data_IF_192408142167
#
_entry.id   IF_192408142167
#
_cell.length_a   1.000
_cell.length_b   1.000
_cell.length_c   1.000
_cell.angle_alpha   90.00
_cell.angle_beta   90.00
_cell.angle_gamma   90.00
#
_symmetry.space_group_name_H-M   'P 1'
#
loop_
_entity.id
_entity.type
_entity.pdbx_description
1 polymer ?
#
# COMPACT_ATOMS: atom_id res chain seq x y z
N UNK A 1 1.57 -26.29 -12.23
CA UNK A 1 1.37 -24.70 -12.25
C UNK A 1 1.15 -24.52 -10.47
N UNK A 2 1.85 -24.63 -9.70
CA UNK A 2 1.40 -24.69 -7.98
C UNK A 2 1.20 -23.52 -7.59
N UNK A 3 -0.39 -23.25 -6.88
CA UNK A 3 -0.85 -22.01 -6.38
C UNK A 3 -0.05 -21.65 -5.39
N UNK A 4 0.12 -20.17 -4.97
CA UNK A 4 1.11 -20.01 -4.22
C UNK A 4 -0.21 -18.53 -4.30
N UNK A 5 -0.06 -18.18 -2.36
CA UNK A 5 -1.07 -16.96 -1.66
C UNK A 5 -0.75 -16.93 -0.84
N UNK A 6 -0.95 -15.45 -0.42
CA UNK A 6 -0.83 -14.89 1.05
C UNK A 6 -1.64 -15.11 1.87
N UNK A 7 -1.21 -15.47 3.05
CA UNK A 7 -2.17 -15.95 4.08
C UNK A 7 -1.67 -15.43 5.23
N UNK A 8 -3.09 -14.75 6.26
CA UNK A 8 -3.12 -13.79 7.66
C UNK A 8 -2.32 -15.01 8.28
N UNK A 9 -1.08 -14.66 9.27
CA UNK A 9 -0.50 -15.27 10.43
C UNK A 9 -1.63 -15.11 11.10
N UNK A 10 -2.01 -16.88 11.75
CA UNK A 10 -2.53 -16.74 13.24
C UNK A 10 -2.05 -16.55 14.55
N UNK A 11 -2.58 -15.58 15.17
CA UNK A 11 -2.26 -15.02 16.66
C UNK A 11 -1.71 -16.35 17.37
N UNK A 12 -0.19 -16.86 17.52
CA UNK A 12 0.09 -17.80 18.37
C UNK A 12 1.72 -17.34 18.74
N UNK A 13 1.69 -16.66 19.87
CA UNK A 13 2.38 -16.91 20.46
C UNK A 13 3.63 -15.20 20.86
N UNK A 14 2.74 -14.49 20.84
CA UNK A 14 3.11 -12.84 20.59
C UNK A 14 3.46 -12.30 19.21
N UNK A 15 3.21 -13.38 17.88
CA UNK A 15 3.68 -12.51 16.87
C UNK A 15 2.78 -11.85 16.27
N UNK A 16 2.92 -11.26 15.57
CA UNK A 16 2.48 -9.96 14.85
C UNK A 16 1.41 -10.59 13.49
N UNK A 17 0.25 -10.60 13.98
CA UNK A 17 -1.09 -11.62 13.84
C UNK A 17 -1.24 -10.95 11.98
N UNK A 18 -0.71 -9.82 11.79
CA UNK A 18 -0.89 -8.34 10.42
C UNK A 18 0.66 -8.87 9.51
N UNK A 19 1.61 -9.79 10.48
CA UNK A 19 2.81 -10.73 9.02
C UNK A 19 2.13 -11.72 8.45
N UNK A 20 2.08 -11.30 6.76
CA UNK A 20 2.14 -11.98 6.28
C UNK A 20 2.87 -13.42 6.11
N UNK A 21 2.42 -14.55 5.52
CA UNK A 21 2.56 -15.74 5.37
C UNK A 21 2.72 -16.00 3.86
N UNK A 22 3.42 -16.60 3.04
CA UNK A 22 3.01 -17.25 2.02
C UNK A 22 3.30 -18.59 1.84
N UNK A 23 1.69 -19.40 1.40
CA UNK A 23 2.02 -20.46 1.51
C UNK A 23 1.91 -21.12 -0.18
N UNK A 24 1.97 -22.34 -0.47
CA UNK A 24 2.31 -22.95 -1.79
C UNK A 24 1.32 -24.25 -1.65
N UNK A 25 0.42 -24.44 -2.54
CA UNK A 25 -0.65 -25.69 -2.22
C UNK A 25 -0.03 -26.92 -2.34
N UNK A 26 1.30 -27.18 -2.69
CA UNK A 26 2.17 -28.38 -2.81
C UNK A 26 2.75 -28.21 -1.29
N UNK A 27 1.78 -27.66 -0.60
CA UNK A 27 2.71 -27.82 0.93
C UNK A 27 3.99 -27.26 0.87
N UNK A 28 4.68 -26.80 0.56
CA UNK A 28 6.19 -26.55 0.11
C UNK A 28 6.19 -25.26 1.09
N UNK A 29 6.57 -25.19 2.30
CA UNK A 29 7.08 -24.43 3.33
C UNK A 29 8.35 -23.55 2.92
N UNK A 30 8.80 -22.08 2.80
CA UNK A 30 9.72 -21.57 2.70
C UNK A 30 10.08 -20.98 3.64
N UNK A 31 11.01 -21.54 4.74
CA UNK A 31 11.26 -20.59 6.12
C UNK A 31 12.02 -19.76 5.69
N UNK A 32 12.67 -19.47 5.47
CA UNK A 32 13.67 -18.09 4.81
C UNK A 32 12.98 -16.67 4.23
N UNK A 33 11.91 -16.73 3.26
CA UNK A 33 10.42 -16.32 2.88
C UNK A 33 9.54 -16.41 4.57
N UNK A 34 9.53 -17.12 5.29
CA UNK A 34 8.87 -16.06 5.98
C UNK A 34 9.24 -15.66 7.59
N UNK A 35 10.89 -15.93 7.76
CA UNK A 35 11.69 -15.16 8.38
C UNK A 35 11.43 -14.27 8.25
N UNK A 36 12.00 -13.83 6.31
CA UNK A 36 12.01 -12.32 5.74
C UNK A 36 10.80 -11.36 5.90
N UNK A 37 9.27 -12.06 6.34
CA UNK A 37 8.27 -11.46 6.77
C UNK A 37 8.34 -10.88 7.89
N UNK A 38 9.29 -11.88 9.01
CA UNK A 38 8.94 -11.80 10.68
C UNK A 38 10.05 -10.71 10.76
N UNK A 39 10.60 -9.87 9.70
CA UNK A 39 11.94 -9.34 10.29
C UNK A 39 11.64 -7.73 9.49
N UNK A 40 10.61 -7.72 8.26
CA UNK A 40 10.25 -6.15 7.89
C UNK A 40 9.70 -5.37 9.50
N UNK A 41 8.95 -5.91 9.89
CA UNK A 41 8.24 -4.76 11.24
C UNK A 41 9.75 -4.48 12.05
N UNK A 42 11.00 -5.00 12.15
CA UNK A 42 12.22 -4.71 12.42
C UNK A 42 12.83 -3.45 11.94
N UNK A 43 12.65 -4.07 10.73
CA UNK A 43 13.24 -3.21 9.64
C UNK A 43 12.42 -1.70 9.41
N UNK A 44 11.63 -1.46 9.59
CA UNK A 44 11.03 -0.59 9.66
C UNK A 44 9.70 -0.42 9.17
N UNK A 45 8.95 -1.26 8.75
CA UNK A 45 7.50 -1.61 7.54
C UNK A 45 6.96 -2.63 8.74
N UNK A 46 6.25 -1.50 9.26
CA UNK A 46 5.38 -1.48 10.15
C UNK A 46 3.86 -1.42 10.23
N UNK A 47 3.36 -0.99 9.04
CA UNK A 47 2.25 -1.02 8.08
C UNK A 47 1.49 -2.42 7.45
N UNK A 48 0.44 -2.51 8.41
CA UNK A 48 -0.63 -3.82 7.67
C UNK A 48 -0.71 -3.86 6.23
N UNK A 49 -0.77 -2.76 5.72
CA UNK A 49 -0.94 -2.47 4.34
C UNK A 49 0.23 -2.72 3.40
N UNK A 50 1.13 -2.29 3.80
CA UNK A 50 2.94 -2.02 3.28
C UNK A 50 3.31 -4.27 3.99
N UNK A 51 2.98 -4.30 4.38
CA UNK A 51 3.45 -5.90 4.59
C UNK A 51 2.45 -6.66 3.96
N UNK A 52 1.41 -6.57 3.48
CA UNK A 52 0.25 -7.24 2.28
C UNK A 52 0.79 -6.66 1.27
N UNK A 53 0.98 -5.69 0.86
CA UNK A 53 1.73 -4.95 0.15
C UNK A 53 2.82 -5.43 -0.88
N UNK A 54 3.83 -5.89 0.29
CA UNK A 54 5.18 -6.37 -0.05
C UNK A 54 4.91 -8.41 -0.34
N UNK A 55 4.16 -9.14 0.43
CA UNK A 55 3.56 -10.26 0.06
C UNK A 55 3.18 -10.40 -1.15
N UNK A 56 2.01 -9.66 -1.67
CA UNK A 56 1.52 -9.76 -3.50
C UNK A 56 2.48 -9.51 -4.54
N UNK A 57 3.49 -8.39 -4.14
CA UNK A 57 4.41 -8.53 -5.32
C UNK A 57 5.73 -9.63 -5.00
N UNK A 58 5.57 -9.86 -3.95
CA UNK A 58 6.83 -11.49 -3.83
C UNK A 58 6.28 -12.65 -4.55
N UNK A 59 4.58 -12.78 -3.77
CA UNK A 59 3.73 -13.93 -4.70
C UNK A 59 3.97 -14.21 -6.10
N UNK A 60 3.48 -12.66 -6.31
CA UNK A 60 3.55 -12.51 -7.82
C UNK A 60 5.21 -12.75 -9.07
N UNK A 61 5.98 -12.59 -8.01
CA UNK A 61 7.58 -12.75 -8.43
C UNK A 61 7.79 -14.24 -8.42
N UNK A 62 7.20 -14.69 -7.43
CA UNK A 62 7.63 -16.67 -7.34
C UNK A 62 7.00 -16.98 -7.85
N UNK A 63 5.61 -16.66 -8.52
CA UNK A 63 4.35 -17.10 -9.80
C UNK A 63 5.27 -17.18 -11.08
N UNK A 64 6.04 -16.27 -11.19
CA UNK A 64 7.20 -16.02 -12.68
C UNK A 64 8.46 -16.76 -12.08
N UNK A 65 8.85 -16.73 -11.33
CA UNK A 65 10.08 -17.90 -11.35
C UNK A 65 9.95 -19.31 -10.99
N UNK A 66 8.41 -19.58 -10.65
CA UNK A 66 7.92 -21.11 -10.80
C UNK A 66 8.09 -21.49 -12.31
N UNK A 67 7.26 -20.56 -13.25
CA UNK A 67 7.31 -20.96 -14.36
C UNK A 67 8.18 -20.74 -14.92
N UNK A 68 9.10 -20.24 -14.65
CA UNK A 68 10.47 -20.26 -15.50
C UNK A 68 11.83 -21.76 -15.00
N UNK A 69 10.99 -22.28 -13.77
CA UNK A 69 11.49 -23.57 -13.11
C UNK A 69 12.52 -22.63 -12.35
N UNK A 70 12.57 -22.02 -11.11
CA UNK A 70 13.34 -21.38 -10.81
C UNK A 70 13.18 -20.89 -9.23
N UNK A 71 14.20 -21.43 -8.28
CA UNK A 71 13.66 -20.58 -6.85
C UNK A 71 13.66 -19.24 -6.90
N UNK A 72 13.75 -18.59 -5.35
CA UNK A 72 13.52 -17.50 -5.35
C UNK A 72 14.92 -17.11 -5.32
N UNK A 73 15.98 -17.82 -4.64
CA UNK A 73 17.31 -17.44 -4.37
C UNK A 73 18.16 -18.18 -5.44
N UNK A 74 17.90 -18.57 -6.37
CA UNK A 74 18.29 -18.37 -7.97
C UNK A 74 17.92 -17.62 -8.92
N UNK A 75 17.44 -16.80 -8.60
CA UNK A 75 17.04 -15.51 -9.43
C UNK A 75 18.38 -14.29 -10.06
N UNK A 76 17.93 -14.54 -11.22
CA UNK A 76 19.45 -13.44 -12.02
C UNK A 76 18.81 -12.41 -12.52
N UNK A 77 19.77 -11.50 -12.63
CA UNK A 77 19.42 -10.61 -13.54
C UNK A 77 18.58 -10.26 -14.72
N UNK A 78 18.49 -11.43 -15.42
CA UNK A 78 17.93 -11.90 -16.84
C UNK A 78 16.74 -11.82 -16.80
N UNK A 79 16.36 -12.57 -15.10
CA UNK A 79 15.19 -12.68 -14.46
C UNK A 79 14.45 -11.73 -14.55
N UNK A 80 14.63 -10.69 -13.71
CA UNK A 80 14.37 -9.27 -13.66
C UNK A 80 13.87 -8.73 -15.24
N UNK A 81 15.00 -8.60 -15.87
CA UNK A 81 14.58 -8.21 -17.16
C UNK A 81 13.74 -9.08 -18.22
N UNK A 82 13.44 -10.04 -17.42
CA UNK A 82 12.55 -10.93 -18.43
C UNK A 82 10.95 -10.49 -17.80
N UNK A 83 11.12 -10.65 -16.34
CA UNK A 83 10.08 -9.95 -15.42
C UNK A 83 9.48 -8.66 -15.56
N UNK A 84 10.23 -7.49 -15.85
CA UNK A 84 9.80 -6.22 -16.45
C UNK A 84 9.28 -6.34 -17.84
N UNK A 85 9.69 -7.02 -18.76
CA UNK A 85 9.08 -7.42 -19.91
C UNK A 85 7.72 -7.58 -19.70
N UNK A 86 7.30 -9.17 -19.07
CA UNK A 86 6.01 -9.44 -18.78
C UNK A 86 4.82 -8.67 -18.22
N UNK A 87 5.48 -7.85 -17.08
CA UNK A 87 4.60 -6.77 -16.40
C UNK A 87 4.45 -4.99 -17.53
N UNK A 88 5.46 -4.95 -17.92
CA UNK A 88 5.24 -3.58 -18.31
C UNK A 88 5.02 -3.90 -19.94
N UNK A 89 5.39 -4.69 -20.63
CA UNK A 89 5.56 -4.58 -22.40
C UNK A 89 4.08 -5.83 -22.64
N UNK A 90 3.43 -6.41 -22.21
CA UNK A 90 2.41 -7.20 -22.69
C UNK A 90 0.94 -6.62 -22.78
N UNK A 91 0.99 -7.00 -23.13
CA UNK A 91 -0.93 -6.83 -23.59
C UNK A 91 -1.92 -5.53 -23.06
N UNK A 92 -2.23 -4.80 -23.13
CA UNK A 92 -2.37 -3.32 -22.49
C UNK A 92 -3.33 -3.78 -21.31
N UNK A 93 -4.18 -5.16 -21.48
CA UNK A 93 -5.21 -5.61 -20.38
C UNK A 93 -4.29 -5.56 -18.86
N UNK A 94 -2.90 -5.91 -19.22
CA UNK A 94 -2.24 -6.49 -18.16
C UNK A 94 -1.43 -5.96 -17.86
N UNK A 95 -1.12 -4.86 -18.12
CA UNK A 95 0.31 -4.13 -18.30
C UNK A 95 -0.13 -3.20 -16.92
N UNK A 96 0.64 -3.32 -15.81
CA UNK A 96 0.75 -2.71 -14.15
C UNK A 96 1.21 -1.02 -14.68
N UNK A 97 1.45 0.04 -13.73
CA UNK A 97 1.69 1.24 -13.57
C UNK A 97 3.25 1.51 -13.70
N UNK A 98 4.14 2.32 -14.36
CA UNK A 98 5.44 2.62 -13.86
C UNK A 98 5.43 2.71 -12.00
N UNK A 99 4.48 3.23 -11.28
CA UNK A 99 4.59 2.84 -10.29
C UNK A 99 4.55 2.08 -9.25
N UNK A 100 3.26 1.54 -9.71
CA UNK A 100 3.29 -0.29 -9.23
C UNK A 100 4.46 -0.83 -9.82
N UNK A 101 5.00 -0.86 -10.82
CA UNK A 101 6.78 -1.72 -10.81
C UNK A 101 7.87 -0.98 -10.38
N UNK A 102 7.34 0.09 -10.01
CA UNK A 102 8.76 0.74 -8.89
C UNK A 102 8.18 0.06 -7.70
N UNK A 103 7.03 0.12 -6.90
CA UNK A 103 6.54 -0.40 -5.64
C UNK A 103 7.07 -2.11 -5.66
N UNK A 104 6.54 -2.81 -6.59
CA UNK A 104 7.00 -4.26 -6.64
C UNK A 104 8.76 -4.00 -6.54
N UNK A 105 9.60 -3.56 -7.37
CA UNK A 105 11.30 -3.53 -7.34
C UNK A 105 11.40 -2.99 -6.09
N UNK A 106 10.95 -2.22 -5.09
CA UNK A 106 11.15 -1.68 -3.59
C UNK A 106 11.22 -2.93 -2.76
N UNK A 107 9.89 -3.89 -3.32
CA UNK A 107 9.94 -4.91 -2.34
C UNK A 107 10.74 -6.12 -2.85
N UNK A 108 11.08 -6.14 -3.65
CA UNK A 108 11.63 -7.21 -4.25
C UNK A 108 13.24 -6.83 -3.71
N UNK A 109 14.05 -5.91 -4.25
CA UNK A 109 15.11 -5.39 -3.53
C UNK A 109 15.39 -5.38 -2.40
N UNK A 110 14.50 -4.97 -1.62
CA UNK A 110 14.37 -5.31 0.02
C UNK A 110 14.72 -6.59 0.03
N UNK A 111 13.78 -7.68 -0.11
CA UNK A 111 14.12 -9.41 -0.08
C UNK A 111 15.66 -9.56 -0.42
N UNK A 112 15.55 -9.65 -1.71
CA UNK A 112 17.49 -9.64 -1.91
C UNK A 112 18.52 -9.04 -1.06
N UNK A 113 18.28 -7.70 -1.11
CA UNK A 113 18.90 -7.35 0.33
C UNK A 113 19.33 -8.26 1.40
N UNK A 114 17.85 -8.64 1.78
CA UNK A 114 18.06 -9.31 2.99
C UNK A 114 18.63 -10.78 2.74
N UNK A 115 18.17 -11.32 1.63
CA UNK A 115 18.87 -12.55 1.63
C UNK A 115 20.67 -12.55 1.31
N UNK A 116 21.24 -11.06 0.68
CA UNK A 116 22.55 -11.08 0.73
C UNK A 116 23.03 -11.14 2.28
N UNK A 117 22.55 -10.74 3.34
CA UNK A 117 22.98 -10.36 4.94
C UNK A 117 22.73 -11.99 5.28
N UNK A 118 21.65 -12.86 5.18
CA UNK A 118 21.77 -13.64 5.59
C UNK A 118 22.49 -15.11 5.05
N UNK A 119 22.90 -14.65 3.67
CA UNK A 119 23.93 -15.33 2.79
C UNK A 119 23.29 -16.17 2.12
N UNK A 120 22.17 -16.02 1.73
CA UNK A 120 21.16 -17.19 0.44
C UNK A 120 21.28 -16.72 -0.68
N UNK A 121 22.39 -15.65 -1.22
CA UNK A 121 22.49 -15.44 -2.77
C UNK A 121 23.74 -14.32 -2.53
N UNK A 122 24.37 -15.19 -3.07
CA UNK A 122 25.52 -14.07 -3.35
C UNK A 122 25.73 -12.67 -3.81
N UNK A 123 24.70 -12.37 -4.66
CA UNK A 123 24.95 -11.32 -5.00
C UNK A 123 23.30 -11.30 -5.56
N UNK A 124 22.21 -9.88 -5.16
CA UNK A 124 21.30 -9.69 -5.21
C UNK A 124 21.30 -9.21 -6.97
N UNK A 125 19.74 -9.98 -7.14
CA UNK A 125 19.65 -9.41 -9.16
C UNK A 125 19.44 -7.87 -9.33
N UNK A 126 19.44 -7.39 -8.96
CA UNK A 126 19.22 -5.87 -9.19
C UNK A 126 20.18 -5.17 -9.12
N UNK A 127 21.14 -3.92 -9.90
CA UNK A 127 21.79 -3.56 -9.89
C UNK A 127 21.93 -1.78 -9.32
N UNK A 128 22.99 -1.32 -8.82
CA UNK A 128 22.65 -0.23 -8.48
C UNK A 128 23.88 1.44 -9.45
N UNK A 129 22.99 2.38 -9.14
CA UNK A 129 24.07 3.35 -9.28
C UNK A 129 24.38 4.05 -8.59
N UNK A 130 25.24 4.92 -8.73
CA UNK A 130 25.25 5.85 -8.24
C UNK A 130 24.69 7.14 -8.50
N UNK A 131 23.29 7.89 -8.13
CA UNK A 131 22.90 8.92 -8.34
C UNK A 131 22.74 10.31 -7.24
N UNK A 132 23.33 11.59 -7.98
CA UNK A 132 23.45 13.08 -6.80
C UNK A 132 21.90 12.96 -6.78
N UNK A 133 21.77 13.23 -5.27
CA UNK A 133 20.68 13.84 -4.94
C UNK A 133 20.96 14.94 -4.22
N UNK A 134 20.12 16.19 -5.18
CA UNK A 134 20.56 17.74 -4.48
C UNK A 134 19.62 17.60 -3.20
N UNK A 135 20.14 18.40 -2.34
CA UNK A 135 19.68 19.10 -1.34
C UNK A 135 18.01 19.12 -0.94
N UNK A 136 17.45 19.06 -0.23
CA UNK A 136 16.17 19.32 0.10
C UNK A 136 16.06 19.69 1.77
N UNK A 137 15.77 21.00 2.18
CA UNK A 137 15.20 20.89 3.53
C UNK A 137 15.76 20.88 4.54
N UNK A 138 17.12 21.87 3.83
CA UNK A 138 18.34 22.34 4.92
C UNK A 138 19.26 21.03 4.91
N UNK A 139 19.34 19.94 4.08
CA UNK A 139 20.32 18.50 4.13
C UNK A 139 21.21 18.92 2.77
N UNK A 140 22.50 18.51 3.26
CA UNK A 140 23.13 18.32 1.93
C UNK A 140 22.47 17.19 1.26
N UNK A 141 22.76 18.18 -0.17
CA UNK A 141 23.00 16.83 -1.51
C UNK A 141 24.10 15.49 -0.95
N UNK A 142 23.52 14.62 -1.47
CA UNK A 142 24.39 13.53 -1.40
C UNK A 142 24.32 12.41 -2.30
N UNK A 143 25.62 11.63 -2.63
CA UNK A 143 25.40 10.23 -3.31
C UNK A 143 24.45 9.27 -2.67
N UNK A 144 23.20 8.51 -3.46
CA UNK A 144 22.46 7.69 -3.10
C UNK A 144 22.41 6.63 -3.88
N UNK A 145 22.75 5.06 -3.55
CA UNK A 145 22.42 4.31 -4.56
C UNK A 145 21.31 4.07 -4.71
N UNK A 146 20.96 4.23 -6.46
CA UNK A 146 19.33 3.75 -6.98
C UNK A 146 19.19 2.85 -7.28
N UNK A 147 18.23 1.75 -7.54
CA UNK A 147 17.79 0.62 -8.07
C UNK A 147 17.72 0.99 -9.93
N UNK A 148 18.72 -0.33 -10.71
CA UNK A 148 18.48 0.73 -11.81
C UNK A 148 17.19 -0.19 -12.65
N UNK A 149 16.50 -1.05 -12.05
CA UNK A 149 15.16 -1.78 -12.29
C UNK A 149 13.66 -0.45 -12.23
N UNK A 150 14.36 0.60 -11.51
CA UNK A 150 13.32 1.62 -11.00
C UNK A 150 12.71 2.48 -12.78
N UNK A 151 11.61 2.37 -13.06
CA UNK A 151 10.96 3.37 -14.32
C UNK A 151 11.05 5.07 -13.65
N UNK A 152 10.74 5.71 -14.87
CA UNK A 152 10.35 6.92 -14.34
C UNK A 152 9.16 7.23 -14.23
N UNK A 153 9.07 7.77 -13.23
CA UNK A 153 7.08 8.10 -13.39
C UNK A 153 7.03 9.42 -13.56
N UNK A 154 5.95 9.43 -14.75
CA UNK A 154 5.85 11.22 -14.88
C UNK A 154 4.73 11.32 -13.88
N UNK A 155 5.69 12.59 -12.83
CA UNK A 155 4.57 13.19 -12.34
C UNK A 155 2.95 13.55 -12.79
N UNK A 156 2.48 13.34 -12.78
CA UNK A 156 0.34 13.85 -12.88
C UNK A 156 0.50 15.00 -11.91
N UNK A 157 0.28 15.86 -12.69
CA UNK A 157 0.09 17.03 -11.82
C UNK A 157 -1.26 17.44 -12.08
N UNK A 158 -1.96 16.38 -12.29
CA UNK A 158 -3.59 16.41 -12.64
C UNK A 158 -4.12 16.19 -11.27
N UNK A 159 -3.84 16.99 -10.41
CA UNK A 159 -4.35 17.26 -8.93
C UNK A 159 -6.28 17.98 -9.02
N UNK A 160 -7.14 17.09 -8.92
CA UNK A 160 -8.56 17.48 -9.67
C UNK A 160 -8.84 18.35 -7.80
N UNK A 161 -9.57 19.06 -8.06
CA UNK A 161 -10.25 19.78 -6.30
C UNK A 161 -11.60 19.32 -7.09
N UNK A 162 -12.48 18.77 -6.05
CA UNK A 162 -13.79 18.99 -6.25
C UNK A 162 -14.08 20.22 -5.48
N UNK A 163 -15.51 20.82 -6.24
CA UNK A 163 -15.75 22.18 -5.65
C UNK A 163 -16.16 21.76 -4.42
N UNK A 164 -17.14 23.18 -3.62
CA UNK A 164 -17.57 23.20 -2.29
C UNK A 164 -18.92 22.46 -3.36
N UNK A 165 -19.74 23.04 -4.14
CA UNK A 165 -20.87 22.60 -4.76
C UNK A 165 -21.05 21.03 -5.38
N UNK A 166 -19.89 20.67 -5.95
CA UNK A 166 -19.81 19.12 -6.17
C UNK A 166 -19.63 18.15 -4.94
N UNK A 167 -18.77 18.83 -4.04
CA UNK A 167 -19.10 17.82 -2.76
C UNK A 167 -20.58 17.99 -1.91
N UNK A 168 -21.37 19.35 -2.12
CA UNK A 168 -22.73 19.05 -1.66
C UNK A 168 -23.68 18.59 -2.44
N UNK A 169 -23.48 18.09 -3.91
CA UNK A 169 -24.30 17.46 -4.99
C UNK A 169 -23.93 16.13 -4.12
N UNK A 170 -22.39 15.30 -4.26
CA UNK A 170 -22.20 14.27 -4.02
C UNK A 170 -22.80 13.65 -2.37
N UNK A 171 -22.39 14.77 -1.30
CA UNK A 171 -23.29 14.79 0.19
C UNK A 171 -24.60 14.67 -0.10
N UNK A 172 -25.25 15.31 -0.78
CA UNK A 172 -26.97 15.38 -0.32
C UNK A 172 -27.61 14.40 -1.46
N UNK A 173 -27.06 14.21 -2.30
CA UNK A 173 -27.70 13.29 -3.69
C UNK A 173 -27.19 12.05 -3.79
N UNK A 174 -25.36 12.21 -3.43
CA UNK A 174 -24.80 10.60 -3.39
C UNK A 174 -25.07 9.92 -2.46
N UNK A 175 -24.67 10.50 -0.87
CA UNK A 175 -24.73 9.72 0.08
C UNK A 175 -26.20 9.55 0.79
N UNK A 176 -27.05 10.94 0.99
CA UNK A 176 -28.15 10.66 1.33
C UNK A 176 -29.13 10.49 0.66
N UNK A 177 -29.01 10.37 -0.87
CA UNK A 177 -29.98 10.10 -1.71
C UNK A 177 -31.23 10.54 -1.64
N UNK A 178 -31.11 11.92 -1.72
CA UNK A 178 -31.62 13.09 -1.59
C UNK A 178 -32.24 13.14 -3.25
N UNK A 179 -32.81 13.90 -3.95
CA UNK A 179 -33.42 14.47 -5.37
C UNK A 179 -32.42 16.08 -5.53
N UNK A 180 -32.04 16.15 -6.31
CA UNK A 180 -31.38 17.67 -6.72
C UNK A 180 -31.95 18.50 -5.99
N UNK A 181 -33.20 18.94 -5.87
CA UNK A 181 -34.32 19.93 -5.05
C UNK A 181 -34.23 19.59 -3.76
N UNK A 182 -33.64 18.41 -3.10
CA UNK A 182 -33.54 18.50 -1.62
C UNK A 182 -34.54 17.57 -1.07
N UNK A 183 -35.34 17.11 -1.88
CA UNK A 183 -36.56 15.83 -1.57
C UNK A 183 -36.15 14.54 -1.62
N UNK A 184 -36.55 13.79 -0.39
CA UNK A 184 -36.44 12.38 0.09
C UNK A 184 -37.19 11.96 -1.21
N UNK A 185 -36.19 10.47 -2.23
CA UNK A 185 -36.31 10.26 -3.05
C UNK A 185 -37.55 8.99 -2.99
N UNK A 186 -38.82 8.94 -3.13
CA UNK A 186 -40.01 7.55 -3.31
C UNK A 186 -38.77 6.31 -2.76
N UNK A 187 -39.42 5.65 -1.99
CA UNK A 187 -38.71 4.31 -1.73
C UNK A 187 -37.34 4.50 -1.36
N UNK A 188 -36.47 5.17 -1.29
CA UNK A 188 -35.02 5.89 -0.68
C UNK A 188 -35.14 5.00 0.30
N UNK A 189 -34.54 3.68 1.00
CA UNK A 189 -34.21 2.73 2.28
C UNK A 189 -32.95 3.00 2.75
N UNK A 190 -31.87 4.28 2.30
CA UNK A 190 -30.79 4.29 2.94
C UNK A 190 -30.67 4.70 4.47
N UNK A 191 -30.75 3.34 5.24
CA UNK A 191 -30.77 3.63 6.66
C UNK A 191 -29.20 4.68 6.94
N UNK A 192 -28.46 4.72 6.07
CA UNK A 192 -27.01 4.77 6.49
C UNK A 192 -26.30 6.48 5.90
N UNK A 193 -27.86 6.85 5.18
CA UNK A 193 -27.49 7.87 4.32
C UNK A 193 -26.76 9.19 5.04
N UNK A 194 -27.81 9.55 5.82
CA UNK A 194 -27.49 10.35 7.00
C UNK A 194 -26.28 10.25 7.81
N UNK A 195 -25.29 9.07 8.11
CA UNK A 195 -24.36 8.63 8.89
C UNK A 195 -23.51 8.55 7.90
N UNK A 196 -23.45 8.17 6.57
CA UNK A 196 -22.15 8.75 5.61
C UNK A 196 -21.94 9.87 5.57
N UNK A 197 -23.04 10.55 5.18
CA UNK A 197 -22.69 12.35 4.70
C UNK A 197 -22.03 13.22 6.06
N UNK A 198 -22.31 12.50 7.06
CA UNK A 198 -21.68 13.13 8.50
C UNK A 198 -20.31 12.51 8.45
N UNK A 199 -19.81 11.38 7.96
CA UNK A 199 -18.81 10.95 7.87
C UNK A 199 -17.89 11.43 7.14
N UNK A 200 -18.25 11.95 5.67
CA UNK A 200 -17.99 12.23 4.85
C UNK A 200 -17.28 14.07 5.14
N UNK A 201 -18.12 14.87 5.87
CA UNK A 201 -18.22 16.03 6.49
C UNK A 201 -16.78 15.98 7.73
N UNK A 202 -17.36 15.04 8.19
CA UNK A 202 -15.75 14.55 8.87
C UNK A 202 -14.52 14.16 8.49
N UNK A 203 -14.39 13.64 7.41
CA UNK A 203 -12.95 13.64 6.40
C UNK A 203 -12.51 14.72 6.02
N UNK A 204 -13.61 15.78 5.30
CA UNK A 204 -13.33 16.75 4.65
C UNK A 204 -13.06 17.73 5.72
N UNK A 205 -13.80 17.92 6.27
CA UNK A 205 -13.42 19.31 7.57
C UNK A 205 -12.18 19.19 8.51
N UNK A 206 -11.57 18.15 8.67
CA UNK A 206 -10.67 17.41 9.74
C UNK A 206 -9.27 17.19 8.71
N UNK A 207 -9.87 16.78 7.67
CA UNK A 207 -8.28 16.17 6.22
C UNK A 207 -7.75 14.72 6.69
N UNK A 208 -8.32 13.89 7.96
CA UNK A 208 -8.06 12.87 8.41
C UNK A 208 -8.30 11.72 7.37
N UNK A 209 -7.51 10.78 7.31
CA UNK A 209 -7.60 9.45 6.66
C UNK A 209 -8.74 8.52 7.36
N UNK A 210 -9.02 8.08 6.01
CA UNK A 210 -10.09 6.65 6.55
C UNK A 210 -10.00 6.18 7.89
N UNK A 211 -8.48 5.52 8.01
CA UNK A 211 -8.14 4.44 8.96
C UNK A 211 -7.98 5.18 10.55
N UNK A 212 -7.94 6.81 10.23
CA UNK A 212 -7.72 7.59 11.40
C UNK A 212 -9.12 8.29 12.32
N UNK A 213 -9.63 8.43 10.67
CA UNK A 213 -11.15 8.35 11.51
C UNK A 213 -12.02 7.50 11.80
N UNK A 214 -11.60 6.41 11.18
CA UNK A 214 -12.72 5.01 11.21
C UNK A 214 -12.29 4.70 13.17
N UNK A 215 -10.87 5.24 13.33
CA UNK A 215 -10.77 4.29 14.76
C UNK A 215 -10.54 5.39 15.78
N UNK A 216 -11.63 6.89 15.24
CA UNK A 216 -11.44 7.34 16.59
C UNK A 216 -12.78 7.03 17.58
N UNK A 217 -12.11 6.91 19.03
CA UNK A 217 -13.53 6.94 19.92
C UNK A 217 -13.97 7.62 20.23
N UNK A 218 -14.98 7.74 20.95
CA UNK A 218 -15.68 8.79 21.14
C UNK A 218 -15.38 9.56 22.42
N UNK A 219 -14.68 8.73 23.23
CA UNK A 219 -13.66 9.34 24.53
C UNK A 219 -12.78 10.60 24.09
N UNK A 220 -12.28 10.30 22.75
CA UNK A 220 -11.36 11.06 22.44
C UNK A 220 -12.10 12.93 21.48
N UNK A 221 -12.87 12.19 21.55
CA UNK A 221 -13.96 13.65 21.40
C UNK A 221 -14.66 13.97 22.82
N UNK A 222 -13.80 15.14 22.78
CA UNK A 222 -13.98 16.33 23.83
C UNK A 222 -15.68 16.40 23.69
N UNK A 223 -16.34 16.60 24.69
CA UNK A 223 -17.98 17.17 24.67
C UNK A 223 -17.99 18.14 24.41
N UNK A 224 -18.90 18.63 22.99
CA UNK A 224 -19.06 19.70 22.76
C UNK A 224 -20.15 20.52 23.84
N UNK A 225 -19.18 21.82 24.46
CA UNK A 225 -20.15 22.52 25.34
C UNK A 225 -20.58 23.44 24.44
N UNK A 226 -22.14 22.97 24.32
CA UNK A 226 -22.91 24.23 23.03
C UNK A 226 -23.17 25.49 23.46
N UNK A 227 -22.67 26.09 24.44
CA UNK A 227 -22.66 27.13 24.86
C UNK A 227 -21.26 28.28 24.14
N UNK A 228 -20.20 27.85 23.55
CA UNK A 228 -19.28 28.04 23.33
C UNK A 228 -19.03 27.87 22.20
N UNK A 229 -19.47 28.25 20.74
CA UNK A 229 -19.63 28.35 18.96
C UNK A 229 -18.04 28.44 18.84
N UNK A 230 -17.09 27.81 19.86
CA UNK A 230 -15.34 27.41 19.99
C UNK A 230 -15.16 26.68 19.00
N UNK A 231 -14.39 26.36 17.79
CA UNK A 231 -13.71 25.28 16.79
C UNK A 231 -12.83 24.22 17.80
N UNK A 232 -13.74 23.50 18.21
CA UNK A 232 -12.73 22.19 19.05
C UNK A 232 -11.42 22.22 18.41
N UNK A 233 -10.09 21.78 18.91
CA UNK A 233 -8.87 21.46 18.23
C UNK A 233 -8.97 19.87 18.53
N UNK A 234 -8.86 19.04 17.69
CA UNK A 234 -8.48 17.27 17.92
C UNK A 234 -6.99 17.06 18.17
N UNK A 235 -6.57 16.94 18.71
CA UNK A 235 -5.05 16.40 19.05
C UNK A 235 -5.30 14.74 19.10
N UNK A 236 -4.39 14.19 18.09
CA UNK A 236 -4.19 12.51 17.38
C UNK A 236 -3.02 12.19 18.09
N UNK A 237 -3.19 11.04 18.68
CA UNK A 237 -2.03 10.82 19.51
C UNK A 237 -0.94 10.50 18.25
#
# INVERSE_FOLDING_TARGET
>A
MSIITVCERREARGLDAHVPLIQRDDALYDPDLDRFFLDLPLSGVRSRHSLRAYAYDVVVWLRFLDACGKTVWAATRDDVDAYHRERRRDEADHRITAASWNRAVASLDRLYRWGEQQGLIADAPFSRRAVWRPAQGGRRGMIAARNDAYERVARRSDVRFVTMDDYRIFREVGLRGLTPDGTERPGARDRNGLRNALFADLLVTTGLRLEEASGLLTVELAAIDREDGDVQQLWLP
#
